data_IF_652931697812
#
_entry.id   IF_652931697812
#
_cell.length_a   1.000
_cell.length_b   1.000
_cell.length_c   1.000
_cell.angle_alpha   90.00
_cell.angle_beta   90.00
_cell.angle_gamma   90.00
#
_symmetry.space_group_name_H-M   'P 1'
#
loop_
_entity.id
_entity.type
_entity.pdbx_description
1 polymer ?
#
# COMPACT_ATOMS: atom_id res chain seq x y z
N UNK A 1 -8.57 9.04 -0.93
CA UNK A 1 -8.59 8.21 0.80
C UNK A 1 -6.59 6.70 0.21
N UNK A 2 -6.45 6.39 1.45
CA UNK A 2 -5.96 5.23 1.70
C UNK A 2 -6.36 3.97 0.98
N UNK A 3 -7.92 3.93 1.33
CA UNK A 3 -8.38 2.66 0.89
C UNK A 3 -8.80 3.02 -0.81
N UNK A 4 -8.98 3.91 -1.54
CA UNK A 4 -8.97 4.49 -3.01
C UNK A 4 -7.55 3.72 -3.68
N UNK A 5 -6.49 4.79 -2.63
CA UNK A 5 -5.12 3.79 -3.43
C UNK A 5 -4.99 2.43 -3.42
N UNK A 6 -5.24 1.78 -2.34
CA UNK A 6 -5.26 0.28 -2.42
C UNK A 6 -5.97 -0.19 -2.93
N UNK A 7 -7.29 -0.13 -3.19
CA UNK A 7 -8.55 -0.53 -4.76
C UNK A 7 -7.89 -0.38 -6.09
N UNK A 8 -6.93 0.73 -6.00
CA UNK A 8 -6.44 1.21 -7.23
C UNK A 8 -5.16 0.00 -7.76
N UNK A 9 -4.35 0.21 -6.20
CA UNK A 9 -3.24 -0.80 -6.24
C UNK A 9 -3.42 -2.14 -6.82
N UNK A 10 -4.19 -3.02 -6.26
CA UNK A 10 -4.89 -4.10 -6.28
C UNK A 10 -5.36 -4.19 -8.00
N UNK A 11 -6.04 -3.56 -8.45
CA UNK A 11 -6.43 -3.78 -9.52
C UNK A 11 -5.06 -3.82 -10.54
N UNK A 12 -4.01 -2.63 -10.17
CA UNK A 12 -3.10 -2.61 -10.81
C UNK A 12 -1.90 -4.37 -10.97
N UNK A 13 -2.01 -4.39 -9.87
CA UNK A 13 -1.20 -5.72 -9.59
C UNK A 13 -1.92 -7.25 -10.01
N UNK A 14 -3.12 -7.14 -10.44
CA UNK A 14 -4.15 -7.66 -10.65
C UNK A 14 -3.99 -8.51 -11.96
N UNK A 15 -4.03 -7.07 -12.46
CA UNK A 15 -3.85 -6.67 -14.12
C UNK A 15 -2.70 -7.49 -14.64
N UNK A 16 -1.37 -7.42 -13.81
CA UNK A 16 0.05 -8.03 -14.13
C UNK A 16 -0.01 -9.49 -13.71
N UNK A 17 -1.11 -9.98 -12.71
CA UNK A 17 -0.69 -11.33 -12.26
C UNK A 17 -0.79 -11.00 -10.48
N UNK A 18 -1.38 -12.22 -10.16
CA UNK A 18 -1.97 -12.03 -8.23
C UNK A 18 -0.30 -12.24 -7.59
N UNK A 19 0.88 -12.81 -7.99
CA UNK A 19 2.50 -12.67 -7.33
C UNK A 19 3.26 -11.61 -8.24
N UNK A 20 2.64 -10.54 -8.81
CA UNK A 20 3.28 -9.58 -9.32
C UNK A 20 3.37 -8.74 -8.34
N UNK A 21 5.41 -8.58 -8.44
CA UNK A 21 5.86 -8.04 -7.29
C UNK A 21 5.83 -6.32 -8.00
N UNK A 22 5.69 -4.83 -7.36
CA UNK A 22 5.89 -3.63 -7.42
C UNK A 22 6.74 -2.88 -7.05
N UNK A 23 7.11 -1.78 -7.80
CA UNK A 23 7.97 -0.91 -7.15
C UNK A 23 7.28 0.52 -7.06
N UNK A 24 7.89 1.10 -5.84
CA UNK A 24 7.03 2.57 -5.57
C UNK A 24 6.99 3.60 -6.85
N UNK A 25 8.28 3.46 -7.57
CA UNK A 25 8.04 4.43 -9.01
C UNK A 25 7.58 3.91 -10.19
N UNK A 26 6.88 2.59 -10.10
CA UNK A 26 6.06 2.52 -11.21
C UNK A 26 4.61 2.90 -10.84
N UNK A 27 4.18 2.26 -9.87
CA UNK A 27 3.04 3.03 -8.90
C UNK A 27 2.88 4.27 -9.04
N UNK A 28 3.98 5.01 -8.51
CA UNK A 28 4.15 6.78 -8.75
C UNK A 28 3.52 7.17 -10.29
N UNK A 29 4.48 6.77 -11.56
CA UNK A 29 4.09 6.51 -12.48
C UNK A 29 2.98 6.60 -12.84
N UNK A 30 2.06 5.65 -12.62
CA UNK A 30 1.00 5.19 -12.98
C UNK A 30 -0.24 5.78 -12.36
N UNK A 31 -0.35 5.90 -10.89
CA UNK A 31 -0.99 6.51 -10.30
C UNK A 31 -1.41 8.10 -10.35
N UNK A 32 0.01 8.48 -11.33
CA UNK A 32 0.26 9.92 -11.16
C UNK A 32 0.02 11.17 -9.89
N UNK A 33 0.47 10.41 -9.21
CA UNK A 33 0.97 11.03 -7.27
C UNK A 33 2.16 11.60 -7.28
N UNK A 34 2.46 12.44 -6.23
CA UNK A 34 3.60 12.89 -5.64
C UNK A 34 4.46 11.93 -4.75
N UNK A 35 5.89 12.17 -4.95
CA UNK A 35 6.79 11.39 -4.29
C UNK A 35 6.44 11.09 -2.51
N UNK A 36 5.88 12.10 -2.06
CA UNK A 36 5.80 11.94 -0.44
C UNK A 36 4.22 11.71 -0.05
N UNK A 37 3.16 11.81 -1.50
CA UNK A 37 1.96 11.05 -1.14
C UNK A 37 2.26 9.42 -1.26
N UNK A 38 2.89 9.03 -2.06
CA UNK A 38 3.04 7.61 -2.51
C UNK A 38 3.52 7.09 -1.07
N UNK A 39 5.22 7.38 -0.47
CA UNK A 39 5.77 7.13 1.09
C UNK A 39 4.51 7.29 1.78
N UNK A 40 3.50 7.98 2.14
CA UNK A 40 2.95 7.68 2.97
C UNK A 40 1.74 6.29 2.69
N UNK A 41 1.34 6.37 1.35
CA UNK A 41 0.28 5.32 1.52
C UNK A 41 1.29 4.12 1.35
N UNK A 42 2.47 3.72 1.10
CA UNK A 42 2.94 2.38 1.57
C UNK A 42 3.55 2.59 2.62
N UNK A 43 3.92 3.60 3.73
CA UNK A 43 3.95 3.37 4.87
C UNK A 43 2.35 2.76 5.67
N UNK A 44 1.87 3.72 5.32
CA UNK A 44 0.33 3.08 5.93
C UNK A 44 0.07 1.52 6.05
N UNK A 45 0.09 1.28 4.77
CA UNK A 45 -0.30 -0.37 4.28
C UNK A 45 1.06 -1.45 4.23
N UNK A 46 2.37 -0.87 4.70
CA UNK A 46 3.14 -1.94 5.36
C UNK A 46 2.51 -2.22 6.98
N UNK A 47 2.37 -0.66 7.46
CA UNK A 47 2.41 -1.20 9.13
C UNK A 47 0.89 -1.71 9.47
N UNK A 48 -0.34 -1.35 8.36
CA UNK A 48 -1.78 -2.37 7.80
C UNK A 48 -1.44 -3.79 7.80
N UNK A 49 -0.28 -4.37 7.36
CA UNK A 49 0.43 -5.53 6.79
C UNK A 49 -0.45 -5.72 5.35
N UNK A 50 -0.96 -4.93 4.81
CA UNK A 50 -1.71 -4.80 3.32
C UNK A 50 -0.57 -5.53 2.50
N UNK A 51 0.09 -4.76 2.34
CA UNK A 51 1.64 -5.08 1.31
C UNK A 51 2.72 -5.69 2.31
N UNK A 52 3.66 -6.58 1.51
CA UNK A 52 4.97 -7.04 2.21
C UNK A 52 6.11 -6.38 1.61
N UNK A 53 7.32 -6.56 2.03
CA UNK A 53 8.93 -6.00 1.33
C UNK A 53 9.23 -7.73 0.73
N UNK A 54 9.49 -7.73 -0.42
CA UNK A 54 9.60 -9.16 -0.53
C UNK A 54 11.36 -9.13 -0.54
N UNK A 55 11.77 -8.48 -1.50
CA UNK A 55 13.26 -8.20 -1.83
C UNK A 55 13.90 -6.93 -2.18
N UNK A 56 14.99 -6.59 -1.74
CA UNK A 56 15.64 -5.42 -1.73
C UNK A 56 16.69 -5.84 -3.23
N UNK A 57 16.22 -4.98 -3.97
CA UNK A 57 17.86 -5.42 -5.51
C UNK A 57 18.70 -4.54 -5.15
N UNK A 58 19.80 -4.82 -5.90
CA UNK A 58 21.13 -4.74 -6.07
C UNK A 58 21.65 -3.04 -6.19
N UNK A 59 20.52 -2.69 -6.61
CA UNK A 59 20.31 -1.11 -6.99
C UNK A 59 19.83 -0.68 -5.28
N UNK A 60 19.10 -0.78 -4.78
CA UNK A 60 18.81 -0.92 -3.32
C UNK A 60 17.71 -0.50 -3.75
N UNK A 61 16.92 -1.08 -4.47
CA UNK A 61 15.07 -0.46 -4.78
C UNK A 61 13.95 -1.85 -3.98
N UNK A 62 13.21 -1.45 -3.25
CA UNK A 62 12.38 -2.29 -2.52
C UNK A 62 11.03 -2.56 -3.38
N UNK A 63 11.05 -4.11 -3.72
CA UNK A 63 9.66 -4.57 -4.11
C UNK A 63 9.05 -4.95 -3.33
N UNK A 64 7.24 -5.18 -3.40
CA UNK A 64 6.11 -5.42 -2.65
C UNK A 64 5.92 -6.10 -3.14
N UNK A 65 4.53 -6.66 -2.53
CA UNK A 65 3.72 -7.49 -2.97
C UNK A 65 2.26 -7.17 -2.21
N UNK A 66 1.06 -7.46 -2.62
CA UNK A 66 -0.34 -7.53 -1.92
C UNK A 66 -0.23 -8.52 -0.96
N UNK A 67 -0.14 -8.46 0.10
CA UNK A 67 -0.30 -9.54 1.62
C UNK A 67 -1.32 -9.92 1.76
N UNK A 68 -2.83 -9.13 1.88
CA UNK A 68 -3.79 -9.60 2.08
C UNK A 68 -4.77 -9.12 0.92
N UNK A 69 -5.21 -10.15 -0.06
CA UNK A 69 -6.15 -9.93 -0.70
C UNK A 69 -7.89 -9.34 -0.72
N UNK A 70 -8.39 -9.90 0.41
CA UNK A 70 -9.62 -9.84 1.11
C UNK A 70 -9.96 -9.24 2.01
N UNK A 71 -11.19 -8.59 2.10
CA UNK A 71 -12.03 -8.05 2.98
C UNK A 71 -11.62 -6.41 3.34
N UNK A 72 -12.55 -5.56 2.19
CA UNK A 72 -12.55 -4.37 2.49
C UNK A 72 -13.28 -3.72 3.98
N UNK A 73 -13.95 -4.56 4.97
CA UNK A 73 -14.64 -4.12 5.95
C UNK A 73 -13.42 -4.36 7.10
N UNK A 74 -12.35 -5.50 7.29
CA UNK A 74 -11.36 -4.81 7.77
C UNK A 74 -9.94 -3.83 8.00
N UNK A 75 -10.46 -3.34 6.38
CA UNK A 75 -9.37 -2.13 6.03
C UNK A 75 -10.13 -0.99 6.88
N UNK A 76 -11.61 -0.96 6.74
CA UNK A 76 -12.53 0.20 7.34
C UNK A 76 -12.17 0.37 8.90
N UNK A 77 -12.09 -1.22 9.28
CA UNK A 77 -12.29 -0.81 10.76
C UNK A 77 -10.76 -0.70 11.87
N UNK A 78 -9.66 -1.10 10.81
CA UNK A 78 -8.65 -0.65 11.26
C UNK A 78 -7.82 0.74 11.02
N UNK A 79 -8.52 1.02 9.58
CA UNK A 79 -8.39 2.96 9.36
C UNK A 79 -9.32 3.77 10.33
N UNK A 80 -10.39 2.91 11.06
CA UNK A 80 -10.91 3.81 12.02
C UNK A 80 -10.12 3.94 13.62
N UNK A 81 -10.01 2.58 13.55
CA UNK A 81 -9.04 2.54 15.27
C UNK A 81 -7.84 2.87 15.14
N UNK A 82 -6.77 3.33 13.61
CA UNK A 82 -5.60 3.78 13.76
C UNK A 82 -6.27 5.47 14.20
N UNK A 83 -7.28 5.87 13.37
CA UNK A 83 -7.48 7.55 12.91
C UNK A 83 -8.08 7.79 14.88
N UNK A 84 -8.58 6.97 15.39
CA UNK A 84 -8.89 7.28 16.81
C UNK A 84 -7.66 7.47 17.48
N UNK A 85 -6.69 6.62 17.79
CA UNK A 85 -5.53 6.12 18.13
C UNK A 85 -4.63 7.11 17.93
N UNK A 86 -4.83 7.86 16.73
CA UNK A 86 -3.90 9.55 16.47
C UNK A 86 -5.22 10.49 17.16
N UNK A 87 -6.19 10.27 17.17
CA UNK A 87 -6.59 11.58 18.24
C UNK A 87 -6.59 11.59 19.73
N UNK A 88 -6.35 10.42 20.10
CA UNK A 88 -6.29 9.81 21.79
C UNK A 88 -5.11 10.56 21.92
N UNK A 89 -3.68 10.95 21.25
CA UNK A 89 -2.66 11.13 20.92
C UNK A 89 -2.28 12.51 21.63
N UNK A 90 -3.67 13.50 21.03
CA UNK A 90 -3.72 14.67 21.29
C UNK A 90 -3.92 15.41 22.34
#
# INVERSE_FOLDING_TARGET
SLRDFYEKLKKYVLSKGKEYEFEQREIRQQFRISKTQMQRHINNLLELEYIVKTYVSTRNTFHYKIGYWDNMEALRNRIKSDLNKQLDKL
#
